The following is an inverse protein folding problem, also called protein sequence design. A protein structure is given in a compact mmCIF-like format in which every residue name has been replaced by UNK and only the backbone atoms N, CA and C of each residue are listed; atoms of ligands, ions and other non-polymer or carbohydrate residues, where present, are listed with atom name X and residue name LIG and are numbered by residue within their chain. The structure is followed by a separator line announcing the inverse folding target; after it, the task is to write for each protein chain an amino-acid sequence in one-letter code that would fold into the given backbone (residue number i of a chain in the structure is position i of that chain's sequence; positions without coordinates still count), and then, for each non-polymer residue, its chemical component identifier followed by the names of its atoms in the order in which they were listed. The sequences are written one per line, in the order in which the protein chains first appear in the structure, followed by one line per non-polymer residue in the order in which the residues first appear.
data_IF_300553539041
#
_entry.id   IF_300553539041
#
_cell.length_a   1.000
_cell.length_b   1.000
_cell.length_c   1.000
_cell.angle_alpha   90.00
_cell.angle_beta   90.00
_cell.angle_gamma   90.00
#
_symmetry.space_group_name_H-M   'P 1'
#
loop_
_entity.id
_entity.type
_entity.pdbx_description
1 polymer ?
#
# COMPACT_ATOMS: atom_id res chain seq x y z
N UNK A 1 1.51 -0.14 -5.76
CA UNK A 1 2.53 -0.13 -6.51
C UNK A 1 3.67 0.62 -5.75
N UNK A 2 4.86 -0.29 -6.08
CA UNK A 2 6.03 -0.30 -5.83
C UNK A 2 6.90 0.81 -7.15
N UNK A 3 7.41 1.26 -6.60
CA UNK A 3 8.42 2.72 -7.92
C UNK A 3 8.92 1.57 -9.16
N UNK A 4 9.50 0.35 -8.59
CA UNK A 4 9.79 -0.58 -9.72
C UNK A 4 8.67 -1.10 -10.51
N UNK A 5 7.47 -0.81 -10.01
CA UNK A 5 6.08 -1.97 -11.22
C UNK A 5 6.15 -3.02 -10.13
N UNK A 6 6.16 -3.33 -9.15
CA UNK A 6 6.09 -4.25 -8.27
C UNK A 6 4.41 -4.49 -7.46
N UNK A 7 4.01 -5.26 -7.02
CA UNK A 7 2.72 -5.31 -6.37
C UNK A 7 2.42 -6.02 -4.79
N UNK A 8 2.67 -4.66 -3.43
CA UNK A 8 2.89 -5.05 -2.63
C UNK A 8 1.37 -5.55 -1.59
N UNK A 9 0.94 -5.95 -0.65
CA UNK A 9 -0.06 -6.25 0.61
C UNK A 9 0.36 -6.39 1.49
N UNK A 10 0.33 -4.90 2.37
CA UNK A 10 0.60 -4.45 3.02
C UNK A 10 -0.84 -4.61 4.67
N UNK A 11 -0.40 -5.33 5.29
CA UNK A 11 -1.78 -5.27 6.71
C UNK A 11 -1.22 -4.55 7.72
N UNK A 12 -1.52 -4.04 8.61
CA UNK A 12 -0.81 -3.37 9.77
C UNK A 12 0.23 -3.07 10.08
N UNK A 13 0.84 -2.37 8.96
CA UNK A 13 2.45 -1.49 8.40
C UNK A 13 3.05 -3.22 8.04
N UNK A 14 2.75 -4.40 8.32
CA UNK A 14 3.39 -5.49 7.46
C UNK A 14 3.76 -5.58 6.14
N UNK A 15 4.54 -5.77 5.31
CA UNK A 15 4.29 -6.44 3.90
C UNK A 15 4.04 -8.22 4.39
N UNK A 16 2.99 -8.62 3.60
CA UNK A 16 2.58 -10.11 3.75
C UNK A 16 3.32 -10.57 2.45
N UNK A 17 3.03 -10.19 1.46
CA UNK A 17 3.56 -10.39 0.13
C UNK A 17 3.78 -9.65 -0.91
N UNK A 18 4.83 -9.65 -1.58
CA UNK A 18 5.32 -8.91 -3.07
C UNK A 18 5.10 -9.93 -4.17
N UNK A 19 4.55 -9.33 -5.24
CA UNK A 19 4.95 -9.79 -6.45
C UNK A 19 6.10 -8.61 -7.64
N UNK A 20 6.86 -9.63 -8.06
CA UNK A 20 7.72 -8.68 -8.72
C UNK A 20 6.67 -8.28 -9.89
N UNK A 21 7.53 -7.18 -10.69
CA UNK A 21 7.08 -6.98 -12.11
C UNK A 21 6.89 -7.89 -12.54
N UNK A 22 5.79 -7.99 -13.62
CA UNK A 22 5.93 -8.58 -14.48
C UNK A 22 4.65 -8.06 -16.08
N UNK A 23 4.66 -8.77 -17.30
CA UNK A 23 4.27 -8.10 -18.61
C UNK A 23 2.56 -9.05 -18.10
N UNK A 24 2.49 -9.96 -17.40
CA UNK A 24 1.42 -10.52 -17.18
C UNK A 24 0.76 -10.25 -16.03
N UNK A 25 -0.98 -9.78 -17.10
CA UNK A 25 -2.12 -9.21 -15.98
C UNK A 25 -2.88 -10.54 -15.90
N UNK A 26 -3.60 -9.92 -14.60
CA UNK A 26 -3.25 -9.32 -13.28
C UNK A 26 -1.85 -9.76 -12.65
N UNK A 27 -1.49 -8.02 -12.32
CA UNK A 27 0.04 -8.72 -10.60
C UNK A 27 -1.14 -9.03 -9.70
N UNK A 28 -1.16 -9.86 -8.79
CA UNK A 28 -1.42 -10.74 -8.22
C UNK A 28 -1.24 -11.24 -7.02
N UNK A 29 -1.44 -11.01 -5.50
CA UNK A 29 -0.92 -11.16 -4.84
C UNK A 29 -2.53 -11.32 -3.34
N UNK A 30 -2.17 -11.75 -2.51
CA UNK A 30 -2.86 -13.11 -1.33
C UNK A 30 -2.31 -13.34 -0.35
N UNK A 31 -3.62 -12.85 0.97
CA UNK A 31 -2.53 -14.09 2.43
C UNK A 31 -4.28 -14.03 3.07
N UNK A 32 -3.84 -15.02 3.70
CA UNK A 32 -4.98 -15.50 4.93
C UNK A 32 -4.42 -14.28 5.87
N UNK A 33 -5.55 -14.05 7.02
CA UNK A 33 -5.32 -13.38 8.05
C UNK A 33 -6.38 -14.20 9.04
N UNK A 34 -5.36 -14.35 9.88
CA UNK A 34 -6.27 -15.32 11.02
C UNK A 34 -6.59 -14.05 12.30
N UNK A 35 -7.83 -13.96 12.83
CA UNK A 35 -7.77 -12.61 13.67
C UNK A 35 -8.22 -13.63 14.84
N UNK A 36 -9.22 -12.59 16.22
CA UNK A 36 -9.27 -13.46 17.22
C UNK A 36 -10.88 -14.50 16.84
N UNK A 37 -10.33 -15.35 17.46
CA UNK A 37 -11.74 -16.84 17.49
C UNK A 37 -11.62 -17.84 16.58
N UNK A 38 -10.41 -18.10 15.68
CA UNK A 38 -10.86 -18.65 14.61
C UNK A 38 -11.19 -18.05 13.26
N UNK A 39 -11.83 -16.70 13.50
CA UNK A 39 -12.12 -16.09 11.91
C UNK A 39 -10.85 -15.66 11.39
N UNK A 40 -11.59 -16.27 10.21
CA UNK A 40 -10.31 -16.43 8.55
C UNK A 40 -10.70 -15.17 7.64
N UNK A 41 -10.20 -14.19 7.53
CA UNK A 41 -10.03 -13.34 6.28
C UNK A 41 -8.95 -13.26 5.22
N UNK A 42 -9.24 -13.88 4.01
CA UNK A 42 -8.69 -13.92 2.93
C UNK A 42 -9.04 -12.89 2.38
N UNK A 43 -7.49 -12.19 1.82
CA UNK A 43 -7.26 -11.01 1.10
C UNK A 43 -6.72 -11.12 0.05
N UNK A 44 -6.98 -10.52 -1.15
CA UNK A 44 -7.01 -10.34 -2.48
C UNK A 44 -6.93 -8.77 -2.83
N UNK A 45 -5.27 -8.80 -3.55
CA UNK A 45 -5.33 -7.57 -4.66
C UNK A 45 -5.08 -8.10 -6.03
N UNK A 46 -5.71 -7.26 -6.86
CA UNK A 46 -5.30 -7.21 -8.62
C UNK A 46 -5.27 -6.08 -9.06
N UNK A 47 -4.47 -6.25 -9.68
CA UNK A 47 -3.69 -4.86 -10.83
C UNK A 47 -3.23 -5.32 -11.96
N UNK A 48 -4.02 -4.47 -13.13
CA UNK A 48 -4.09 -4.51 -14.01
C UNK A 48 -3.21 -3.40 -14.64
N UNK A 49 -2.08 -3.12 -15.22
CA UNK A 49 -1.31 -2.17 -15.47
C UNK A 49 -1.80 -1.17 -16.61
N UNK A 50 -2.33 -2.09 -17.61
CA UNK A 50 -2.84 -1.47 -19.00
C UNK A 50 -3.82 -1.04 -18.99
N UNK A 51 -4.62 -1.10 -17.77
CA UNK A 51 -5.97 -0.59 -17.20
C UNK A 51 -5.75 1.07 -15.82
N UNK A 52 -4.67 0.54 -15.10
CA UNK A 52 -4.78 0.72 -14.12
C UNK A 52 -5.49 0.74 -12.87
N UNK A 53 -6.19 -0.38 -12.96
CA UNK A 53 -7.23 -0.74 -12.08
C UNK A 53 -6.47 -1.50 -11.19
N UNK A 54 -6.64 -0.96 -9.86
CA UNK A 54 -6.24 -1.91 -8.47
C UNK A 54 -7.97 -2.45 -8.01
N UNK A 55 -8.10 -3.62 -7.75
CA UNK A 55 -9.27 -4.45 -7.15
C UNK A 55 -8.43 -5.02 -6.08
N UNK A 56 -9.16 -5.14 -4.78
CA UNK A 56 -8.87 -5.57 -3.45
C UNK A 56 -10.18 -5.97 -2.78
N UNK A 57 -10.18 -7.46 -2.44
CA UNK A 57 -11.68 -8.24 -1.71
C UNK A 57 -10.53 -8.61 -0.71
N UNK A 58 -12.14 -8.50 0.18
CA UNK A 58 -11.74 -9.78 1.42
C UNK A 58 -13.03 -10.32 1.49
N UNK A 59 -12.63 -11.82 1.28
CA UNK A 59 -13.61 -13.14 1.20
C UNK A 59 -14.49 -12.96 0.00
N UNK A 60 -13.37 -12.54 -1.33
CA UNK A 60 -14.68 -12.44 -2.65
C UNK A 60 -15.28 -10.27 -2.95
N UNK A 61 -15.66 -10.34 -1.43
CA UNK A 61 -16.55 -8.81 -1.02
C UNK A 61 -15.01 -7.51 -1.62
N UNK A 62 -15.46 -6.79 -2.45
CA UNK A 62 -14.89 -5.69 -3.09
C UNK A 62 -14.79 -4.81 -1.99
N UNK A 63 -13.73 -4.73 -1.54
CA UNK A 63 -13.29 -2.98 -0.25
C UNK A 63 -13.22 -2.25 -1.70
N UNK A 64 -14.12 -0.81 -1.20
CA UNK A 64 -14.07 0.53 -1.80
C UNK A 64 -13.12 0.98 -1.62
N UNK A 65 -12.09 1.77 -2.47
CA UNK A 65 -11.23 2.80 -2.31
C UNK A 65 -11.17 3.38 -1.43
N UNK A 66 -10.46 3.48 -0.19
CA UNK A 66 -10.61 4.57 1.01
C UNK A 66 -9.61 6.00 0.14
N UNK A 67 -10.06 6.66 0.12
CA UNK A 67 -9.08 8.14 -0.67
C UNK A 67 -8.01 7.99 0.51
N UNK A 68 -7.07 7.91 1.04
CA UNK A 68 -5.85 7.87 1.36
C UNK A 68 -4.23 8.13 0.52
N UNK A 69 -4.79 9.28 -0.82
CA UNK A 69 -3.16 9.68 -0.91
C UNK A 69 -2.42 10.46 0.42
N UNK A 70 -1.25 9.70 0.75
CA UNK A 70 0.15 10.35 1.25
C UNK A 70 0.38 10.82 0.01
N UNK A 71 0.50 11.74 -0.90
CA UNK A 71 1.61 12.27 -1.34
C UNK A 71 2.76 13.15 -0.63
N UNK A 72 3.62 13.32 -0.78
CA UNK A 72 4.73 14.24 -0.72
C UNK A 72 5.49 13.44 1.14
N UNK A 73 6.83 12.78 0.35
CA UNK A 73 7.80 12.30 1.13
C UNK A 73 8.97 13.59 0.71
N UNK A 74 9.32 14.85 0.61
CA UNK A 74 10.41 15.80 0.90
C UNK A 74 10.05 16.86 1.57
N UNK A 75 10.23 17.02 2.79
CA UNK A 75 10.12 18.58 3.51
C UNK A 75 11.80 19.01 2.90
N UNK A 76 12.39 20.07 2.69
CA UNK A 76 13.22 20.68 2.32
C UNK A 76 13.08 21.37 3.49
N UNK A 77 13.88 21.46 4.50
CA UNK A 77 13.83 22.21 5.40
C UNK A 77 14.93 22.84 5.41
N UNK A 78 14.61 24.47 4.81
CA UNK A 78 15.42 25.33 4.75
C UNK A 78 15.79 25.93 6.36
N UNK A 79 17.37 25.93 6.08
CA UNK A 79 18.11 26.56 7.52
C UNK A 79 17.83 27.98 7.35
N UNK A 80 16.81 28.95 8.93
CA UNK A 80 17.18 30.15 8.42
C UNK A 80 18.41 30.25 9.84
N UNK A 81 19.82 31.38 9.76
CA UNK A 81 20.27 31.67 11.22
C UNK A 81 20.33 32.78 11.29
N UNK A 82 19.98 33.02 13.21
CA UNK A 82 20.18 34.15 13.61
C UNK A 82 19.22 35.14 14.09
N UNK A 83 19.38 35.04 15.86
CA UNK A 83 18.32 35.49 16.56
C UNK A 83 18.33 35.28 18.07
N UNK A 84 19.33 35.93 17.81
CA UNK A 84 20.27 36.11 19.47
C UNK A 84 18.64 36.92 20.29
N UNK A 85 18.20 36.90 21.85
CA UNK A 85 17.99 38.06 22.90
C UNK A 85 18.37 37.15 23.99
N UNK A 86 19.03 37.95 24.81
CA UNK A 86 19.01 38.24 26.43
C UNK A 86 17.76 38.23 27.35
N UNK A 87 17.78 37.69 28.09
CA UNK A 87 17.78 38.51 29.43
C UNK A 87 18.02 37.41 30.41
#
# INVERSE_FOLDING_TARGET
MTADGGLELWLDGCLRKRREPSVREPLYVWTNVELHWEEHRYVEARYWQGERRLEVTVNGLPVAPTAKTRSGGRMIGAATPEGQEVN
#
